data_IF_474900949211
#
_entry.id   IF_474900949211
#
_cell.length_a   1.000
_cell.length_b   1.000
_cell.length_c   1.000
_cell.angle_alpha   90.00
_cell.angle_beta   90.00
_cell.angle_gamma   90.00
#
_symmetry.space_group_name_H-M   'P 1'
#
loop_
_entity.id
_entity.type
_entity.pdbx_description
1 polymer ?
#
# COMPACT_ATOMS: atom_id res chain seq x y z
N UNK A 1 -35.78 -26.45 -4.17
CA UNK A 1 -35.81 -25.03 -4.55
C UNK A 1 -34.42 -24.36 -5.17
N UNK A 2 -34.17 -24.40 -6.30
CA UNK A 2 -33.16 -23.90 -7.51
C UNK A 2 -33.55 -22.84 -8.30
N UNK A 3 -32.72 -22.38 -8.43
CA UNK A 3 -32.11 -21.19 -9.87
C UNK A 3 -30.45 -20.89 -8.92
N UNK A 4 -29.86 -21.59 -9.08
CA UNK A 4 -28.58 -21.03 -10.65
C UNK A 4 -27.91 -19.59 -10.42
N UNK A 5 -26.85 -19.23 -9.82
CA UNK A 5 -26.36 -18.00 -10.00
C UNK A 5 -25.04 -18.39 -11.43
N UNK A 6 -25.06 -17.77 -12.54
CA UNK A 6 -24.66 -17.87 -13.38
C UNK A 6 -23.41 -17.37 -13.51
N UNK A 7 -21.92 -18.18 -13.98
CA UNK A 7 -21.24 -17.24 -14.96
C UNK A 7 -20.75 -15.89 -15.25
N UNK A 8 -20.70 -15.23 -14.89
CA UNK A 8 -20.24 -13.56 -15.35
C UNK A 8 -18.70 -13.92 -16.35
N UNK A 9 -19.33 -13.87 -17.75
CA UNK A 9 -18.51 -13.60 -18.68
C UNK A 9 -18.00 -12.28 -19.32
N UNK A 10 -16.25 -12.60 -18.82
CA UNK A 10 -14.95 -11.84 -20.03
C UNK A 10 -16.41 -11.06 -21.54
N UNK A 11 -15.84 -9.72 -21.16
CA UNK A 11 -16.67 -8.30 -22.23
C UNK A 11 -15.79 -7.34 -22.05
N UNK A 12 -14.73 -7.22 -23.25
CA UNK A 12 -14.53 -6.69 -23.72
C UNK A 12 -15.64 -5.54 -24.44
N UNK A 13 -15.54 -4.63 -24.53
CA UNK A 13 -16.25 -3.55 -24.89
C UNK A 13 -15.61 -2.03 -25.79
N UNK A 14 -14.52 -2.59 -26.98
CA UNK A 14 -14.57 -1.23 -27.36
C UNK A 14 -15.64 -0.63 -28.37
N UNK A 15 -15.92 1.08 -28.29
CA UNK A 15 -15.99 1.53 -29.14
C UNK A 15 -17.86 1.91 -30.32
N UNK A 16 -18.52 2.47 -29.34
CA UNK A 16 -18.88 3.67 -30.28
C UNK A 16 -19.59 4.77 -29.95
N UNK A 17 -19.73 5.82 -29.43
CA UNK A 17 -21.04 7.12 -30.15
C UNK A 17 -19.68 7.97 -30.50
N UNK A 18 -19.95 7.93 -31.89
CA UNK A 18 -19.14 9.27 -33.07
C UNK A 18 -20.40 9.46 -33.69
N UNK A 19 -20.81 10.80 -33.89
CA UNK A 19 -21.86 11.81 -34.32
C UNK A 19 -22.50 13.38 -33.06
N UNK A 20 -22.61 14.39 -33.27
CA UNK A 20 -21.91 14.90 -34.11
C UNK A 20 -21.95 16.42 -33.75
N UNK A 21 -20.70 17.01 -33.75
CA UNK A 21 -20.48 18.36 -33.98
C UNK A 21 -19.53 18.83 -34.92
N UNK A 22 -19.54 19.10 -36.00
CA UNK A 22 -18.55 18.98 -36.89
C UNK A 22 -17.90 20.45 -36.52
N UNK A 23 -17.00 20.64 -35.31
CA UNK A 23 -16.12 21.96 -35.37
C UNK A 23 -14.18 21.64 -35.60
N UNK A 24 -13.73 22.38 -36.58
CA UNK A 24 -12.82 22.20 -36.61
C UNK A 24 -11.76 22.84 -35.41
N UNK A 25 -11.19 22.43 -34.63
CA UNK A 25 -10.42 22.29 -33.29
C UNK A 25 -9.04 21.65 -34.40
N UNK A 26 -8.54 22.12 -34.67
CA UNK A 26 -6.63 22.07 -34.83
C UNK A 26 -6.57 22.40 -33.21
N UNK A 27 -6.67 21.86 -32.42
CA UNK A 27 -5.76 22.20 -31.16
C UNK A 27 -4.86 21.19 -31.00
N UNK A 28 -3.24 21.83 -31.46
CA UNK A 28 -2.09 20.98 -30.93
C UNK A 28 -2.21 20.32 -29.25
N UNK A 29 -2.58 19.15 -29.43
CA UNK A 29 -2.80 18.60 -27.94
C UNK A 29 -1.25 18.36 -27.50
N UNK A 30 -0.75 19.57 -26.90
CA UNK A 30 0.51 19.28 -26.39
C UNK A 30 0.40 18.43 -24.93
N UNK A 31 1.55 17.59 -25.56
CA UNK A 31 1.87 16.69 -24.90
C UNK A 31 1.62 17.08 -23.64
N UNK A 32 0.81 16.57 -22.11
CA UNK A 32 1.06 17.60 -20.63
C UNK A 32 1.87 16.50 -20.48
N UNK A 33 3.17 17.18 -20.10
CA UNK A 33 4.18 16.47 -18.97
C UNK A 33 3.75 16.18 -17.14
N UNK A 34 3.63 15.55 -17.10
CA UNK A 34 3.39 15.36 -15.35
C UNK A 34 4.51 15.66 -14.46
N UNK A 35 4.18 15.84 -13.34
CA UNK A 35 5.29 15.26 -12.23
C UNK A 35 4.49 14.80 -10.57
N UNK A 36 5.05 14.52 -9.71
CA UNK A 36 4.20 13.88 -8.58
C UNK A 36 4.38 14.63 -7.17
N UNK A 37 3.43 14.72 -6.65
CA UNK A 37 3.56 15.22 -5.37
C UNK A 37 2.89 13.69 -4.59
N UNK A 38 3.98 14.01 -2.88
CA UNK A 38 3.89 12.98 -2.49
C UNK A 38 3.81 13.69 -0.52
N UNK A 39 2.81 13.41 -0.49
CA UNK A 39 2.37 13.86 1.04
C UNK A 39 2.73 12.48 2.22
N UNK A 40 3.50 12.74 2.74
CA UNK A 40 4.22 11.46 3.51
C UNK A 40 3.99 11.21 4.87
N UNK A 41 3.28 12.38 5.43
CA UNK A 41 2.19 12.71 6.74
C UNK A 41 0.92 11.97 6.61
N UNK A 42 0.61 11.79 5.81
CA UNK A 42 -0.78 11.22 4.84
C UNK A 42 -0.95 10.10 4.12
N UNK A 43 0.35 9.54 4.10
CA UNK A 43 0.79 8.77 3.15
C UNK A 43 -0.12 8.75 1.80
N UNK A 44 -0.13 9.26 0.95
CA UNK A 44 -0.40 9.73 -0.63
C UNK A 44 0.41 10.22 -1.21
N UNK A 45 0.26 9.67 -3.00
CA UNK A 45 0.93 10.29 -3.49
C UNK A 45 -0.45 10.71 -5.26
N UNK A 46 -0.15 11.96 -5.62
CA UNK A 46 -0.86 12.33 -6.67
C UNK A 46 -0.13 13.02 -8.09
N UNK A 47 -0.36 12.92 -9.17
CA UNK A 47 0.37 13.30 -10.04
C UNK A 47 0.03 15.03 -10.20
N UNK A 48 0.64 15.97 -10.78
CA UNK A 48 -0.01 17.20 -11.34
C UNK A 48 0.46 17.44 -12.25
N UNK A 49 -0.09 18.32 -13.26
CA UNK A 49 0.35 18.66 -14.42
C UNK A 49 1.92 19.83 -14.23
N UNK A 50 2.46 19.91 -15.17
CA UNK A 50 3.69 21.21 -14.98
C UNK A 50 3.56 22.49 -15.23
N UNK A 51 2.08 22.65 -15.82
CA UNK A 51 1.39 23.40 -16.57
C UNK A 51 0.77 24.32 -15.22
N UNK A 52 1.09 23.97 -13.74
CA UNK A 52 0.72 24.10 -12.46
C UNK A 52 1.89 24.09 -11.35
N UNK A 53 1.87 25.31 -10.34
CA UNK A 53 2.79 25.68 -9.86
C UNK A 53 2.88 25.01 -8.95
N UNK A 54 3.57 24.41 -7.83
CA UNK A 54 3.38 24.01 -6.15
C UNK A 54 3.76 25.64 -5.84
N UNK A 55 2.83 25.60 -4.91
CA UNK A 55 3.02 26.99 -4.09
C UNK A 55 3.57 26.75 -2.37
N UNK A 56 3.33 25.30 -2.27
CA UNK A 56 4.40 24.94 -1.28
C UNK A 56 3.18 24.39 0.04
N UNK A 57 3.78 23.39 0.87
CA UNK A 57 2.65 22.83 1.88
C UNK A 57 1.80 24.21 2.73
N UNK A 58 1.11 25.03 2.50
CA UNK A 58 0.93 26.02 2.93
C UNK A 58 -0.43 24.92 4.96
N UNK A 59 -0.11 25.25 5.46
CA UNK A 59 -1.12 24.74 6.81
C UNK A 59 -1.16 22.50 6.81
N UNK A 60 -0.03 22.21 6.87
CA UNK A 60 0.10 20.83 7.25
C UNK A 60 -1.25 19.60 6.72
N UNK A 61 -1.99 19.59 5.95
CA UNK A 61 -2.86 18.91 5.48
C UNK A 61 -2.87 18.69 4.12
N UNK A 62 -2.45 19.36 3.15
CA UNK A 62 -1.80 18.83 1.60
C UNK A 62 -0.87 20.11 0.68
N UNK A 63 -1.45 20.06 -0.30
CA UNK A 63 -0.82 21.17 -1.49
C UNK A 63 -1.79 21.86 -2.24
N UNK A 64 -1.45 23.30 -2.61
CA UNK A 64 -2.11 23.79 -4.05
C UNK A 64 -1.41 24.05 -4.69
N UNK A 65 -1.66 24.43 -6.20
CA UNK A 65 -1.19 23.94 -7.25
C UNK A 65 -1.89 24.79 -8.10
N UNK A 66 -0.55 26.00 -8.46
CA UNK A 66 -1.95 27.17 -9.29
C UNK A 66 -1.25 27.32 -10.64
N UNK A 67 -2.05 27.67 -11.57
CA UNK A 67 -1.95 27.61 -13.04
C UNK A 67 -1.60 29.26 -13.19
N UNK A 68 -1.18 29.52 -14.48
CA UNK A 68 0.09 30.81 -14.61
C UNK A 68 -1.29 32.10 -14.66
N UNK A 69 -2.51 31.76 -14.61
CA UNK A 69 -3.66 32.84 -14.53
C UNK A 69 -3.70 33.62 -13.15
N UNK A 70 -3.01 32.46 -12.07
CA UNK A 70 -3.19 33.15 -10.39
C UNK A 70 -4.70 32.80 -10.07
N UNK A 71 -5.38 31.87 -10.76
CA UNK A 71 -7.02 32.05 -10.60
C UNK A 71 -7.18 30.46 -10.59
N UNK A 72 -6.89 29.75 -11.60
CA UNK A 72 -6.74 28.43 -11.88
C UNK A 72 -6.05 27.59 -10.45
N UNK A 73 -7.01 26.82 -10.47
CA UNK A 73 -5.79 25.45 -9.34
C UNK A 73 -6.28 24.32 -9.06
N UNK A 74 -5.23 23.56 -8.63
CA UNK A 74 -5.72 22.31 -7.93
C UNK A 74 -5.31 22.37 -6.26
N UNK A 75 -6.13 21.34 -6.01
CA UNK A 75 -6.10 21.22 -4.16
C UNK A 75 -6.19 19.47 -3.74
N UNK A 76 -5.10 19.15 -3.15
CA UNK A 76 -4.97 18.22 -2.81
C UNK A 76 -4.98 18.01 -1.58
N UNK A 77 -5.83 17.52 -0.47
CA UNK A 77 -5.61 17.46 0.93
C UNK A 77 -6.50 16.42 1.65
N UNK A 78 -5.97 15.77 2.66
CA UNK A 78 -6.72 15.13 3.42
C UNK A 78 -7.59 15.88 4.76
N UNK A 79 -8.81 15.90 4.53
CA UNK A 79 -10.02 15.78 5.31
C UNK A 79 -10.38 15.41 6.52
N UNK A 80 -10.63 15.59 7.76
CA UNK A 80 -11.61 15.24 8.84
C UNK A 80 -12.76 15.45 8.51
N UNK A 81 -12.89 13.99 8.41
CA UNK A 81 -14.53 13.56 8.22
C UNK A 81 -14.74 12.62 9.40
N UNK A 82 -14.17 12.52 10.53
CA UNK A 82 -14.54 11.28 11.17
C UNK A 82 -15.79 10.30 11.73
N UNK A 83 -16.03 9.64 11.52
CA UNK A 83 -17.87 9.08 11.94
C UNK A 83 -18.64 9.07 10.89
N UNK A 84 -18.20 9.65 9.83
CA UNK A 84 -19.15 9.83 8.40
C UNK A 84 -18.76 8.70 7.52
N UNK A 85 -19.82 8.17 7.60
CA UNK A 85 -20.19 6.96 6.06
C UNK A 85 -19.57 8.10 4.73
N UNK A 86 -19.11 7.44 3.60
CA UNK A 86 -19.17 7.88 2.10
C UNK A 86 -20.53 8.44 1.81
N UNK A 87 -21.41 8.21 2.02
CA UNK A 87 -22.83 8.32 1.64
C UNK A 87 -23.42 9.95 2.41
N UNK A 88 -22.74 9.72 3.73
CA UNK A 88 -23.38 11.12 4.72
C UNK A 88 -22.12 11.96 4.31
N UNK A 89 -21.42 12.15 4.26
CA UNK A 89 -20.27 12.88 3.67
C UNK A 89 -20.52 13.97 2.10
N UNK A 90 -21.33 12.83 1.26
CA UNK A 90 -21.80 13.58 0.06
C UNK A 90 -22.60 14.04 -0.10
N UNK A 91 -24.08 14.05 1.35
CA UNK A 91 -25.09 14.34 1.50
C UNK A 91 -24.85 16.03 2.17
N UNK A 92 -24.11 15.76 3.14
CA UNK A 92 -23.56 16.93 3.83
C UNK A 92 -23.34 18.18 3.20
N UNK A 93 -22.34 17.79 2.23
CA UNK A 93 -21.88 18.63 1.18
C UNK A 93 -22.39 19.33 0.37
N UNK A 94 -23.34 18.20 -0.54
CA UNK A 94 -24.12 18.53 -1.51
C UNK A 94 -25.64 19.34 -1.03
N UNK A 95 -26.22 19.39 0.38
CA UNK A 95 -26.48 20.39 1.18
C UNK A 95 -26.32 21.99 0.80
N UNK A 96 -24.46 22.27 0.71
CA UNK A 96 -23.90 23.39 0.98
C UNK A 96 -23.90 23.36 -0.48
N UNK A 97 -24.12 22.88 -1.71
CA UNK A 97 -23.34 23.35 -2.84
C UNK A 97 -24.35 22.92 -3.54
N UNK A 98 -24.13 23.65 -4.89
CA UNK A 98 -25.79 24.02 -6.24
C UNK A 98 -25.09 23.60 -7.13
N UNK A 99 -24.20 22.01 -7.02
CA UNK A 99 -23.95 21.31 -7.90
C UNK A 99 -24.16 20.96 -8.91
N UNK A 100 -24.24 21.01 -10.31
CA UNK A 100 -24.68 20.85 -11.43
C UNK A 100 -24.61 19.37 -12.19
N UNK A 101 -23.67 18.86 -11.46
CA UNK A 101 -22.95 17.20 -12.14
C UNK A 101 -22.80 16.61 -10.22
N UNK A 102 -22.83 15.51 -10.24
CA UNK A 102 -23.12 15.03 -9.20
C UNK A 102 -23.05 13.31 -9.20
N UNK A 103 -21.86 12.18 -8.27
CA UNK A 103 -21.44 10.90 -8.65
C UNK A 103 -21.75 10.69 -7.52
N UNK A 104 -22.32 9.56 -7.28
CA UNK A 104 -21.67 8.71 -5.91
C UNK A 104 -21.33 7.24 -6.19
N UNK A 105 -20.19 6.67 -6.20
CA UNK A 105 -19.92 5.40 -6.16
C UNK A 105 -19.34 5.01 -4.67
N UNK A 106 -18.85 3.67 -4.67
CA UNK A 106 -18.74 2.72 -4.14
C UNK A 106 -17.83 3.33 -2.93
N UNK A 107 -16.40 4.10 -3.41
CA UNK A 107 -15.22 4.40 -2.83
C UNK A 107 -14.66 5.37 -2.70
N UNK A 108 -15.84 6.95 -3.61
CA UNK A 108 -15.63 8.48 -4.43
C UNK A 108 -17.11 8.49 -4.16
N UNK A 109 -17.39 10.03 -4.35
CA UNK A 109 -18.30 11.09 -4.99
C UNK A 109 -17.67 11.73 -5.20
N UNK A 110 -18.07 12.43 -6.87
CA UNK A 110 -17.62 13.67 -7.52
C UNK A 110 -18.54 14.67 -7.87
N UNK A 111 -18.57 15.68 -7.65
CA UNK A 111 -19.17 17.32 -7.56
C UNK A 111 -18.74 18.56 -8.55
N UNK A 112 -19.55 18.80 -9.27
CA UNK A 112 -19.41 19.98 -10.21
C UNK A 112 -20.15 21.24 -10.11
N UNK A 113 -19.94 22.20 -9.79
CA UNK A 113 -20.80 23.14 -9.37
C UNK A 113 -19.61 24.78 -10.79
N UNK A 114 -20.44 26.12 -10.01
CA UNK A 114 -20.21 27.10 -10.54
C UNK A 114 -19.64 27.94 -9.59
N UNK A 115 -18.63 28.78 -9.42
CA UNK A 115 -18.30 29.74 -8.98
C UNK A 115 -18.06 30.80 -9.50
N UNK A 116 -18.82 31.87 -9.89
CA UNK A 116 -18.95 33.51 -10.20
C UNK A 116 -18.85 32.38 -12.09
N UNK A 117 -18.09 33.24 -12.89
CA UNK A 117 -17.29 32.15 -14.15
C UNK A 117 -16.20 30.81 -14.47
N UNK A 118 -16.09 30.53 -13.01
CA UNK A 118 -15.39 29.62 -13.16
C UNK A 118 -15.94 27.90 -12.43
N UNK A 119 -15.35 27.20 -13.23
CA UNK A 119 -16.12 25.90 -13.12
C UNK A 119 -14.85 25.24 -11.82
N UNK A 120 -15.67 24.57 -10.87
CA UNK A 120 -15.18 23.86 -9.33
C UNK A 120 -15.48 22.59 -9.93
N UNK A 121 -14.77 21.10 -9.53
CA UNK A 121 -14.93 19.91 -9.79
C UNK A 121 -14.02 19.68 -8.55
N UNK A 122 -14.88 18.77 -7.73
CA UNK A 122 -14.01 17.81 -6.64
C UNK A 122 -14.46 16.50 -6.73
N UNK A 123 -13.45 15.88 -6.24
CA UNK A 123 -13.41 14.33 -6.15
C UNK A 123 -13.05 13.93 -4.54
N UNK A 124 -13.89 13.52 -4.13
CA UNK A 124 -13.84 12.71 -2.59
C UNK A 124 -13.55 11.12 -2.42
N UNK A 125 -12.61 10.90 -1.75
CA UNK A 125 -12.59 9.44 -1.29
C UNK A 125 -12.29 8.97 -0.55
N UNK A 126 -13.07 7.93 -0.03
CA UNK A 126 -13.13 7.25 1.24
C UNK A 126 -11.90 6.01 1.24
N UNK A 127 -10.49 6.19 1.68
CA UNK A 127 -9.69 4.93 2.01
C UNK A 127 -8.93 5.03 3.28
N UNK A 128 -9.25 3.99 4.06
CA UNK A 128 -9.10 3.12 4.78
C UNK A 128 -9.14 3.90 6.04
N UNK A 129 -10.69 4.54 6.09
CA UNK A 129 -11.70 4.94 7.02
C UNK A 129 -10.78 6.98 6.84
N UNK A 130 -9.99 7.32 6.29
CA UNK A 130 -10.13 8.38 5.75
C UNK A 130 -10.24 9.02 4.54
N UNK A 131 -10.62 10.71 4.57
CA UNK A 131 -10.81 11.20 3.41
C UNK A 131 -10.27 11.37 2.82
N UNK A 132 -9.78 11.97 1.18
CA UNK A 132 -9.05 12.74 0.65
C UNK A 132 -9.99 12.93 -0.58
N UNK A 133 -9.58 14.74 -0.63
CA UNK A 133 -9.74 15.58 -1.64
C UNK A 133 -8.91 16.00 -2.85
N UNK A 134 -9.52 15.76 -4.02
CA UNK A 134 -9.25 16.75 -5.16
C UNK A 134 -10.14 17.30 -5.67
N UNK A 135 -9.95 19.09 -5.22
CA UNK A 135 -10.61 20.00 -5.71
C UNK A 135 -9.83 20.77 -6.79
N UNK A 136 -10.58 21.10 -7.95
CA UNK A 136 -10.17 21.47 -9.36
C UNK A 136 -10.85 23.01 -9.11
N UNK A 137 -10.52 24.20 -9.62
CA UNK A 137 -10.77 25.49 -9.79
C UNK A 137 -10.06 25.98 -11.03
N UNK A 138 -11.08 26.58 -12.17
CA UNK A 138 -10.61 27.09 -13.25
C UNK A 138 -11.24 27.94 -14.08
N UNK A 139 -10.80 28.79 -14.71
CA UNK A 139 -11.32 29.69 -15.82
C UNK A 139 -11.79 29.09 -17.03
N UNK A 140 -12.83 29.36 -17.91
CA UNK A 140 -12.86 29.59 -19.05
C UNK A 140 -11.69 29.17 -19.91
N UNK A 141 -10.67 29.95 -19.72
CA UNK A 141 -10.05 29.81 -20.41
C UNK A 141 -8.87 28.85 -20.35
N UNK A 142 -9.00 28.10 -19.06
CA UNK A 142 -8.33 26.59 -18.89
C UNK A 142 -8.69 25.85 -18.84
N UNK A 143 -9.91 25.77 -19.11
CA UNK A 143 -10.92 24.67 -19.13
C UNK A 143 -10.53 23.60 -19.91
N UNK A 144 -10.04 23.39 -21.15
CA UNK A 144 -9.87 22.52 -22.16
C UNK A 144 -8.19 21.75 -21.20
N UNK A 145 -7.80 22.49 -20.62
CA UNK A 145 -6.15 22.06 -19.98
C UNK A 145 -6.74 20.98 -19.17
N UNK A 146 -7.91 21.69 -18.19
CA UNK A 146 -8.16 20.48 -16.88
C UNK A 146 -8.62 19.56 -17.16
N UNK A 147 -9.64 19.96 -18.04
CA UNK A 147 -10.75 18.60 -18.39
C UNK A 147 -9.63 17.28 -19.18
N UNK A 148 -8.74 17.69 -19.98
CA UNK A 148 -8.08 16.61 -20.18
C UNK A 148 -7.06 16.20 -18.72
N UNK A 149 -6.85 17.14 -17.87
CA UNK A 149 -5.61 16.54 -16.95
C UNK A 149 -6.57 16.20 -15.71
N UNK A 150 -7.56 16.15 -15.44
CA UNK A 150 -8.26 15.77 -14.32
C UNK A 150 -8.65 14.22 -14.37
N UNK A 151 -8.82 13.30 -15.48
CA UNK A 151 -8.66 11.85 -15.05
C UNK A 151 -7.58 11.54 -14.90
N UNK A 152 -6.36 12.21 -15.90
CA UNK A 152 -5.15 11.57 -15.59
C UNK A 152 -4.24 11.58 -13.79
N UNK A 153 -4.93 13.13 -13.37
CA UNK A 153 -5.22 13.37 -11.69
C UNK A 153 -5.52 11.91 -10.89
N UNK A 154 -6.69 12.16 -10.78
CA UNK A 154 -7.52 11.20 -10.63
C UNK A 154 -7.45 9.90 -10.28
N UNK A 155 -7.06 9.24 -11.43
CA UNK A 155 -6.50 8.18 -11.54
C UNK A 155 -5.07 8.06 -10.87
N UNK A 156 -4.18 8.85 -11.11
CA UNK A 156 -3.48 8.93 -10.40
C UNK A 156 -2.81 9.22 -8.82
N UNK A 157 -4.04 9.06 -8.04
CA UNK A 157 -4.11 8.99 -6.80
C UNK A 157 -3.81 8.00 -6.32
N UNK A 158 -2.29 7.67 -5.32
CA UNK A 158 -2.45 6.89 -4.58
C UNK A 158 -2.37 6.64 -3.05
N UNK A 159 -3.14 5.99 -2.19
CA UNK A 159 -2.91 6.34 -0.74
C UNK A 159 -2.10 5.09 -0.40
N UNK A 160 -1.01 5.35 0.11
CA UNK A 160 -0.23 4.49 1.07
C UNK A 160 -1.09 4.42 2.67
N UNK A 161 -1.20 3.03 3.04
CA UNK A 161 -1.69 3.06 4.35
C UNK A 161 -0.92 3.56 5.22
N UNK A 162 -0.01 4.43 5.29
CA UNK A 162 0.78 4.99 6.29
C UNK A 162 0.24 6.51 6.73
N UNK A 163 -0.83 6.76 6.14
CA UNK A 163 -1.54 7.97 7.10
C UNK A 163 -2.31 7.47 8.17
N UNK A 164 -2.22 6.53 9.12
CA UNK A 164 -2.74 6.60 10.31
C UNK A 164 -2.42 7.37 11.31
N UNK A 165 -3.75 7.53 11.72
CA UNK A 165 -3.64 8.28 13.19
C UNK A 165 -2.73 7.60 14.19
N UNK A 166 -2.29 8.02 15.03
CA UNK A 166 -1.35 7.20 16.05
C UNK A 166 -2.25 6.64 16.93
N UNK A 167 -3.69 6.04 16.83
CA UNK A 167 -4.55 5.38 17.52
C UNK A 167 -4.93 3.91 17.09
N UNK A 168 -4.41 3.78 15.57
CA UNK A 168 -4.30 2.68 14.84
C UNK A 168 -3.56 1.70 14.16
N UNK A 169 -2.41 2.16 15.25
CA UNK A 169 -0.61 1.66 14.72
C UNK A 169 -0.03 2.75 15.76
N UNK A 170 -0.10 2.26 17.66
CA UNK A 170 0.67 2.97 18.20
C UNK A 170 1.86 2.80 18.03
N UNK A 171 2.14 1.84 17.67
CA UNK A 171 3.96 1.00 17.76
C UNK A 171 4.63 1.29 16.06
N UNK A 172 3.38 1.90 15.31
CA UNK A 172 4.41 1.96 14.02
C UNK A 172 4.33 0.58 13.21
N UNK A 173 4.36 -0.42 13.27
CA UNK A 173 4.41 -1.94 13.12
C UNK A 173 3.88 -1.99 11.45
N UNK A 174 2.84 -1.37 11.46
CA UNK A 174 2.13 -1.76 9.86
C UNK A 174 2.22 -0.68 9.05
N UNK A 175 2.73 0.38 9.77
CA UNK A 175 3.42 1.37 8.67
C UNK A 175 5.29 0.93 8.34
N UNK A 176 5.84 0.43 9.05
CA UNK A 176 7.31 -0.27 9.19
C UNK A 176 7.35 -1.08 8.18
N UNK A 177 5.75 -2.49 8.05
CA UNK A 177 5.42 -3.03 7.45
C UNK A 177 5.18 -3.02 6.20
N UNK A 178 4.96 -1.93 5.96
CA UNK A 178 4.09 -1.66 4.11
C UNK A 178 5.48 -1.46 3.65
N UNK A 179 6.45 -0.40 4.13
CA UNK A 179 7.88 0.00 3.79
C UNK A 179 8.63 -1.17 3.66
N UNK A 180 8.51 -2.16 4.83
CA UNK A 180 9.83 -3.55 4.44
C UNK A 180 9.58 -4.23 3.24
N UNK A 181 7.94 -4.20 2.91
CA UNK A 181 7.23 -5.06 1.82
C UNK A 181 7.36 -4.33 0.80
N UNK A 182 7.63 -3.17 0.47
CA UNK A 182 7.64 -2.62 -0.76
C UNK A 182 9.54 -2.50 -1.10
N UNK A 183 9.81 -2.10 -0.20
CA UNK A 183 11.70 -2.21 -0.55
C UNK A 183 12.22 -3.22 -0.50
N UNK A 184 11.56 -4.69 0.13
CA UNK A 184 12.39 -5.69 0.12
C UNK A 184 11.87 -7.19 -0.38
N UNK A 185 10.68 -6.84 -0.35
CA UNK A 185 9.77 -8.47 -0.58
C UNK A 185 9.04 -8.14 -2.04
N UNK A 186 8.33 -7.17 -2.31
CA UNK A 186 7.09 -6.87 -3.51
C UNK A 186 7.94 -6.25 -4.79
N UNK A 187 7.76 -7.40 -5.86
CA UNK A 187 9.15 -7.24 -7.33
C UNK A 187 10.07 -7.34 -6.60
N UNK A 188 10.76 -7.76 -5.59
CA UNK A 188 11.93 -8.06 -4.98
C UNK A 188 11.91 -9.28 -4.76
N UNK A 189 13.60 -9.45 -4.64
CA UNK A 189 13.49 -11.60 -4.53
C UNK A 189 14.38 -11.36 -3.23
N UNK A 190 13.80 -11.12 -1.88
CA UNK A 190 14.01 -11.16 -0.48
C UNK A 190 15.15 -12.09 -0.27
N UNK A 191 15.36 -13.13 -0.87
CA UNK A 191 16.73 -13.99 -0.40
C UNK A 191 17.40 -13.95 -1.41
N UNK A 192 17.85 -13.17 -2.25
CA UNK A 192 18.89 -12.05 -2.91
C UNK A 192 19.49 -11.22 -2.28
N UNK A 193 18.75 -10.34 -1.79
CA UNK A 193 18.98 -9.16 -1.11
C UNK A 193 19.97 -9.82 0.69
N UNK A 194 19.36 -10.95 0.80
CA UNK A 194 20.24 -11.36 1.81
C UNK A 194 21.23 -12.02 1.64
N UNK A 195 21.49 -12.66 0.48
CA UNK A 195 22.31 -13.64 0.05
C UNK A 195 23.78 -12.79 -0.39
N UNK A 196 23.33 -11.57 -1.01
CA UNK A 196 23.92 -10.41 -1.51
C UNK A 196 24.59 -9.31 -0.91
N UNK A 197 23.72 -9.08 0.43
CA UNK A 197 24.55 -8.38 2.09
C UNK A 197 23.32 -6.98 1.00
N UNK A 198 22.40 -6.74 0.48
CA UNK A 198 22.02 -5.91 0.25
C UNK A 198 22.09 -4.37 0.44
N UNK A 199 22.40 -3.54 0.33
CA UNK A 199 22.18 -2.08 1.16
C UNK A 199 20.75 -1.99 2.04
N UNK A 200 20.15 -2.06 0.87
CA UNK A 200 18.31 -2.13 1.70
C UNK A 200 18.12 -3.17 3.07
N UNK A 201 18.86 -3.77 3.40
CA UNK A 201 18.64 -4.82 4.43
C UNK A 201 19.15 -3.43 5.69
N UNK A 202 19.90 -2.69 5.63
CA UNK A 202 20.83 -2.21 6.58
C UNK A 202 19.47 -1.58 7.58
N UNK A 203 18.63 -0.65 7.40
CA UNK A 203 18.31 0.03 7.89
C UNK A 203 16.65 -0.89 8.55
N UNK A 204 16.83 -2.23 8.30
CA UNK A 204 15.92 -3.48 8.85
C UNK A 204 16.42 -4.22 9.81
N UNK A 205 17.71 -3.90 9.79
CA UNK A 205 18.59 -5.45 10.62
C UNK A 205 19.05 -4.89 11.95
N UNK A 206 18.90 -4.86 13.29
CA UNK A 206 19.24 -4.87 14.46
C UNK A 206 20.87 -5.71 14.12
N UNK A 207 22.32 -4.64 14.33
CA UNK A 207 23.67 -5.62 14.43
C UNK A 207 23.64 -6.39 15.67
N UNK A 208 22.71 -5.65 16.69
CA UNK A 208 22.82 -6.83 17.85
C UNK A 208 22.19 -8.46 17.69
N UNK A 209 21.17 -8.64 16.91
CA UNK A 209 20.13 -9.87 16.57
C UNK A 209 21.13 -10.31 15.33
N UNK A 210 21.21 -9.45 14.50
CA UNK A 210 21.50 -10.03 13.19
C UNK A 210 20.51 -10.37 12.33
N UNK A 211 20.39 -11.16 11.31
CA UNK A 211 19.53 -12.05 10.38
C UNK A 211 19.62 -13.50 10.86
N UNK A 212 18.80 -14.11 11.07
CA UNK A 212 18.95 -15.67 11.09
C UNK A 212 17.90 -16.12 10.28
N UNK A 213 17.59 -17.24 10.04
CA UNK A 213 16.59 -17.97 9.57
C UNK A 213 16.57 -19.80 10.00
N UNK A 214 15.31 -19.93 9.85
CA UNK A 214 14.89 -21.32 10.53
C UNK A 214 14.62 -22.20 9.16
N UNK A 215 16.01 -22.98 9.03
CA UNK A 215 15.92 -23.89 7.75
C UNK A 215 15.96 -25.38 8.54
N UNK A 216 14.99 -25.96 7.23
CA UNK A 216 14.69 -27.29 7.08
C UNK A 216 15.34 -28.12 6.03
N UNK A 217 16.74 -28.49 5.89
CA UNK A 217 17.15 -29.68 4.94
C UNK A 217 16.98 -30.98 5.01
N UNK A 218 15.86 -31.09 5.68
CA UNK A 218 15.20 -32.31 6.54
C UNK A 218 14.09 -32.38 7.26
N UNK A 219 14.10 -33.35 8.28
CA UNK A 219 12.67 -33.49 9.30
C UNK A 219 12.93 -32.59 10.10
N UNK A 220 14.20 -31.90 10.08
CA UNK A 220 14.57 -30.96 11.53
C UNK A 220 14.93 -29.33 10.98
N UNK A 221 14.62 -28.27 11.77
CA UNK A 221 14.75 -26.79 11.52
C UNK A 221 15.82 -26.75 12.10
N UNK A 222 17.30 -25.99 12.00
CA UNK A 222 18.12 -25.53 12.76
C UNK A 222 17.60 -24.10 12.24
N UNK A 223 18.78 -22.94 13.38
CA UNK A 223 18.72 -21.31 12.66
C UNK A 223 20.31 -21.29 12.04
N UNK A 224 20.06 -20.97 11.02
CA UNK A 224 21.21 -20.48 10.21
C UNK A 224 21.46 -19.31 10.39
N UNK A 225 22.53 -18.18 10.23
CA UNK A 225 23.29 -17.28 10.58
C UNK A 225 23.84 -16.88 9.51
N UNK A 226 24.53 -15.68 9.27
CA UNK A 226 25.74 -15.42 8.54
C UNK A 226 26.72 -16.08 7.75
N UNK A 227 27.40 -16.99 9.38
CA UNK A 227 28.46 -17.69 9.60
C UNK A 227 28.03 -19.22 8.82
N UNK A 228 26.84 -19.86 8.65
CA UNK A 228 25.94 -20.35 7.93
C UNK A 228 25.49 -20.02 6.60
N UNK A 229 25.48 -19.22 5.69
CA UNK A 229 24.96 -18.76 4.32
C UNK A 229 24.21 -18.47 4.59
N UNK A 230 23.07 -18.05 5.86
CA UNK A 230 21.55 -18.03 5.95
C UNK A 230 20.87 -19.60 5.80
N UNK A 231 21.39 -20.26 5.74
CA UNK A 231 21.11 -21.88 5.43
C UNK A 231 21.03 -21.89 3.50
N UNK A 232 20.94 -20.92 2.79
CA UNK A 232 21.23 -20.93 1.40
C UNK A 232 22.21 -21.80 0.83
N UNK A 233 21.72 -23.12 0.09
CA UNK A 233 22.45 -23.74 -1.07
C UNK A 233 22.10 -23.78 -2.59
N UNK A 234 22.95 -24.38 -3.56
CA UNK A 234 22.72 -23.41 -4.92
C UNK A 234 21.61 -23.86 -5.45
N UNK A 235 20.30 -24.75 -4.97
CA UNK A 235 19.04 -24.86 -5.27
C UNK A 235 18.05 -24.04 -4.82
N UNK A 236 18.85 -22.89 -4.03
CA UNK A 236 17.75 -21.93 -3.41
C UNK A 236 17.09 -21.06 -4.46
N UNK A 237 16.05 -20.39 -4.13
CA UNK A 237 14.96 -19.25 -4.94
C UNK A 237 15.55 -18.56 -4.73
N UNK A 238 16.90 -17.59 -6.16
CA UNK A 238 17.30 -16.39 -6.03
C UNK A 238 16.42 -15.32 -7.38
N UNK A 239 15.30 -16.60 -7.70
CA UNK A 239 14.50 -15.43 -8.91
C UNK A 239 12.86 -15.04 -8.66
N UNK A 240 12.60 -15.79 -7.96
CA UNK A 240 11.11 -15.55 -7.58
C UNK A 240 10.73 -13.89 -6.67
N UNK A 241 10.01 -13.48 -7.56
CA UNK A 241 10.05 -12.02 -7.21
C UNK A 241 8.11 -11.56 -6.97
N UNK A 242 7.62 -11.92 -5.74
CA UNK A 242 5.83 -11.53 -6.09
C UNK A 242 5.44 -10.43 -6.10
N UNK A 243 4.60 -10.56 -6.75
CA UNK A 243 3.82 -9.45 -7.54
C UNK A 243 2.73 -9.35 -6.55
N UNK A 244 2.33 -7.90 -5.97
CA UNK A 244 1.24 -7.45 -5.51
C UNK A 244 0.34 -7.16 -7.01
N UNK A 245 -0.41 -7.54 -6.97
CA UNK A 245 -1.51 -7.73 -8.14
C UNK A 245 -2.19 -6.83 -8.13
N UNK A 246 -2.32 -6.23 -7.12
CA UNK A 246 -2.53 -4.83 -6.40
C UNK A 246 -2.17 -4.31 -5.60
N UNK A 247 -3.37 -3.42 -4.42
CA UNK A 247 -3.11 -2.80 -3.26
C UNK A 247 -2.65 -4.33 -2.28
N UNK A 248 -1.40 -4.02 -1.46
CA UNK A 248 -1.20 -4.69 -0.06
C UNK A 248 -2.24 -4.49 1.33
N UNK A 249 -2.63 -5.63 1.04
CA UNK A 249 -3.74 -5.85 2.57
C UNK A 249 -3.25 -6.41 3.39
N UNK A 250 -2.95 -5.27 4.93
CA UNK A 250 -2.40 -6.26 6.01
C UNK A 250 -3.31 -7.02 7.48
N UNK A 251 -2.98 -7.72 7.20
CA UNK A 251 -4.70 -8.24 8.46
C UNK A 251 -4.36 -9.04 9.50
N UNK A 252 -4.54 -8.92 10.42
CA UNK A 252 -4.10 -9.99 11.45
C UNK A 252 -4.91 -10.87 11.56
N UNK A 253 -3.94 -12.00 11.76
CA UNK A 253 -4.43 -13.26 12.10
C UNK A 253 -5.59 -13.65 12.78
N UNK A 254 -7.28 -14.05 12.33
CA UNK A 254 -7.94 -14.41 13.11
C UNK A 254 -8.01 -15.88 13.61
N UNK A 255 -8.39 -15.16 15.32
CA UNK A 255 -8.52 -16.06 16.53
C UNK A 255 -8.86 -17.71 15.86
N UNK A 256 -7.77 -18.67 15.97
CA UNK A 256 -7.79 -19.64 15.46
C UNK A 256 -8.09 -20.52 14.56
N UNK A 257 -7.96 -19.19 13.52
CA UNK A 257 -7.04 -19.74 12.14
C UNK A 257 -5.83 -20.22 12.20
N UNK A 258 -5.54 -21.35 11.14
CA UNK A 258 -4.24 -21.94 11.06
C UNK A 258 -3.57 -21.32 10.05
N UNK A 259 -1.92 -21.22 10.39
CA UNK A 259 -1.40 -20.59 9.51
C UNK A 259 -0.92 -21.36 8.04
N UNK A 260 -1.52 -22.14 8.25
CA UNK A 260 -0.78 -23.92 6.95
C UNK A 260 -2.29 -23.76 5.92
N UNK A 261 -3.56 -22.82 6.74
CA UNK A 261 -4.90 -22.60 6.08
C UNK A 261 -4.69 -21.68 5.16
N UNK A 262 -4.30 -20.10 5.51
CA UNK A 262 -3.70 -19.38 4.65
C UNK A 262 -3.73 -19.80 3.52
N UNK A 263 -4.75 -18.99 2.28
CA UNK A 263 -4.36 -19.17 1.13
C UNK A 263 -3.90 -17.75 0.29
N UNK A 264 -3.18 -17.79 -0.25
CA UNK A 264 -2.53 -16.19 -0.81
C UNK A 264 -3.42 -16.14 -2.21
N UNK A 265 -4.56 -16.18 -2.06
CA UNK A 265 -5.24 -16.25 -3.75
C UNK A 265 -4.92 -15.18 -4.48
N UNK A 266 -4.87 -13.95 -3.30
CA UNK A 266 -3.72 -12.85 -4.11
C UNK A 266 -2.66 -12.44 -3.69
N UNK A 267 -1.85 -12.45 -4.26
CA UNK A 267 -0.01 -11.93 -3.78
C UNK A 267 -0.05 -10.63 -2.94
N UNK A 268 -1.10 -9.68 -2.86
CA UNK A 268 -1.10 -9.13 -2.08
C UNK A 268 -1.20 -9.00 -0.61
N UNK A 269 -1.72 -10.11 -0.26
CA UNK A 269 -2.66 -10.07 1.03
C UNK A 269 -1.09 -10.57 1.91
N UNK A 270 -1.09 -9.96 3.01
CA UNK A 270 -0.18 -10.73 4.38
C UNK A 270 -0.86 -10.42 5.47
N UNK A 271 -0.73 -11.39 6.43
CA UNK A 271 -1.30 -11.95 7.38
C UNK A 271 -0.32 -11.18 8.67
N UNK A 272 -0.67 -11.42 9.49
CA UNK A 272 0.80 -10.74 11.36
C UNK A 272 -0.39 -11.21 12.45
N UNK A 273 0.48 -11.79 13.29
CA UNK A 273 0.20 -11.94 15.13
C UNK A 273 1.49 -11.49 15.27
N UNK A 274 0.94 -10.87 16.94
CA UNK A 274 1.91 -11.00 17.63
C UNK A 274 2.07 -12.71 18.67
N UNK A 275 3.44 -12.85 18.98
CA UNK A 275 3.41 -13.87 20.21
C UNK A 275 4.84 -13.71 20.71
N UNK A 276 4.59 -14.64 21.73
CA UNK A 276 5.19 -14.07 23.10
C UNK A 276 6.64 -14.74 22.87
N UNK A 277 7.30 -15.46 21.91
CA UNK A 277 8.26 -16.16 22.14
C UNK A 277 8.48 -16.36 19.91
N UNK A 278 9.97 -16.43 19.76
CA UNK A 278 10.04 -17.40 18.88
C UNK A 278 10.20 -18.46 18.59
N UNK A 279 10.51 -19.58 17.39
CA UNK A 279 10.52 -20.74 17.84
C UNK A 279 11.77 -21.48 18.86
N UNK A 280 11.71 -22.20 19.66
CA UNK A 280 12.87 -23.15 20.19
C UNK A 280 13.77 -23.79 19.42
N UNK A 281 14.74 -24.01 19.14
CA UNK A 281 15.71 -24.87 18.24
C UNK A 281 16.06 -25.85 18.82
N UNK A 282 15.94 -26.98 18.02
CA UNK A 282 16.25 -27.94 18.10
C UNK A 282 17.99 -28.52 18.32
N UNK A 283 18.57 -28.61 19.31
CA UNK A 283 19.78 -29.11 19.65
C UNK A 283 20.18 -29.99 19.76
N UNK A 284 19.41 -31.35 19.99
CA UNK A 284 19.87 -32.70 19.73
C UNK A 284 19.01 -33.15 19.05
N UNK A 285 18.91 -34.08 17.58
CA UNK A 285 18.02 -34.76 16.91
C UNK A 285 18.33 -35.68 17.58
N UNK A 286 18.98 -36.34 18.26
CA UNK A 286 18.62 -37.97 18.27
C UNK A 286 17.51 -38.34 20.06
N UNK A 287 17.56 -36.90 20.57
CA UNK A 287 16.51 -36.80 21.61
C UNK A 287 15.52 -35.63 21.37
N UNK A 288 15.38 -34.73 20.45
CA UNK A 288 14.96 -33.81 20.29
C UNK A 288 14.50 -33.17 21.08
N UNK A 289 15.95 -32.65 21.85
CA UNK A 289 15.90 -31.57 22.69
C UNK A 289 15.83 -30.17 22.23
N UNK A 290 15.18 -29.50 22.53
CA UNK A 290 15.19 -28.11 22.11
C UNK A 290 15.69 -26.88 23.41
N UNK A 291 16.11 -25.71 22.58
CA UNK A 291 16.79 -24.29 23.48
C UNK A 291 15.93 -23.23 23.09
N UNK A 292 15.40 -22.22 23.96
CA UNK A 292 14.68 -21.36 23.52
C UNK A 292 15.60 -20.15 23.00
N UNK A 293 15.46 -19.42 21.54
CA UNK A 293 16.13 -18.45 21.24
C UNK A 293 16.22 -17.46 22.33
N UNK A 294 17.62 -16.72 22.55
CA UNK A 294 17.54 -15.14 23.64
C UNK A 294 17.85 -14.17 22.34
N UNK A 295 16.92 -13.50 22.63
CA UNK A 295 17.00 -12.19 22.22
C UNK A 295 17.45 -11.17 23.00
N UNK A 296 18.40 -10.53 22.38
CA UNK A 296 19.34 -9.31 23.18
C UNK A 296 18.28 -7.98 24.02
N UNK A 297 16.49 -8.35 23.39
CA UNK A 297 15.90 -7.28 23.63
C UNK A 297 14.53 -8.45 24.09
N UNK A 298 14.84 -9.10 25.75
CA UNK A 298 13.97 -9.98 26.60
C UNK A 298 12.31 -9.77 26.65
N UNK A 299 11.90 -8.43 26.38
CA UNK A 299 11.15 -8.14 26.76
C UNK A 299 10.28 -7.53 25.67
N UNK A 300 11.22 -7.41 24.81
CA UNK A 300 10.44 -6.82 23.24
C UNK A 300 9.00 -7.32 22.93
N UNK A 301 8.54 -6.54 22.08
CA UNK A 301 7.32 -7.08 21.43
C UNK A 301 7.82 -8.11 19.99
N UNK A 302 7.32 -9.19 19.77
CA UNK A 302 7.45 -9.79 18.59
C UNK A 302 6.22 -9.78 17.90
N UNK A 303 6.44 -9.38 16.06
CA UNK A 303 5.14 -9.76 15.04
C UNK A 303 5.76 -10.67 14.51
N UNK A 304 5.09 -11.47 13.98
CA UNK A 304 5.25 -12.24 12.65
C UNK A 304 4.36 -12.49 11.72
N UNK A 305 5.22 -12.12 10.33
CA UNK A 305 3.93 -12.10 9.28
C UNK A 305 4.45 -12.97 8.39
N UNK A 306 2.99 -13.33 8.02
CA UNK A 306 3.19 -14.41 6.85
C UNK A 306 2.95 -14.17 5.43
N UNK A 307 3.96 -14.20 4.57
CA UNK A 307 4.02 -14.08 3.03
C UNK A 307 4.12 -15.44 2.27
N UNK A 308 4.03 -15.21 0.86
CA UNK A 308 3.46 -16.28 0.12
C UNK A 308 5.06 -16.55 -0.26
N UNK A 309 5.67 -17.69 -0.48
CA UNK A 309 6.49 -17.89 -1.32
C UNK A 309 6.40 -18.35 -2.76
N UNK A 310 6.90 -18.74 -3.41
CA UNK A 310 6.85 -19.58 -5.01
C UNK A 310 5.86 -20.12 -5.78
N UNK A 311 5.32 -21.49 -3.86
CA UNK A 311 4.43 -22.59 -4.04
C UNK A 311 2.58 -21.83 -3.05
N UNK A 312 2.67 -21.12 -3.17
CA UNK A 312 2.04 -20.05 -2.05
C UNK A 312 1.87 -20.40 -1.02
N UNK A 313 2.85 -21.16 -0.31
CA UNK A 313 3.00 -21.57 1.01
C UNK A 313 3.60 -20.55 1.85
N UNK A 314 2.94 -20.55 3.07
CA UNK A 314 3.44 -19.34 4.04
C UNK A 314 4.76 -19.68 4.46
N UNK A 315 5.56 -18.13 4.59
CA UNK A 315 6.72 -17.90 5.42
C UNK A 315 6.72 -17.14 6.26
N UNK A 316 6.91 -17.38 7.08
CA UNK A 316 6.94 -16.21 8.59
C UNK A 316 8.24 -15.48 8.80
N UNK A 317 8.12 -14.24 8.50
CA UNK A 317 8.99 -13.48 8.99
C UNK A 317 8.86 -12.41 10.04
N UNK A 318 10.21 -12.67 10.88
CA UNK A 318 9.82 -12.17 12.37
C UNK A 318 10.74 -10.81 12.49
N UNK A 319 10.11 -9.70 13.33
CA UNK A 319 10.04 -8.18 13.64
C UNK A 319 9.90 -8.44 14.94
N UNK A 320 11.06 -7.85 15.86
CA UNK A 320 11.18 -7.41 17.04
C UNK A 320 11.12 -5.79 17.29
N UNK A 321 10.22 -5.66 18.20
CA UNK A 321 10.68 -3.79 18.43
C UNK A 321 11.51 -3.52 19.37
N UNK A 322 12.72 -2.83 18.83
CA UNK A 322 14.15 -2.27 19.29
C UNK A 322 13.74 -1.00 19.86
N UNK A 323 14.52 -0.41 20.99
CA UNK A 323 14.51 1.12 20.74
C UNK A 323 15.37 1.73 19.92
N UNK A 324 15.13 1.01 18.84
CA UNK A 324 15.60 2.28 17.30
C UNK A 324 14.42 1.66 16.27
N UNK A 325 12.96 1.06 16.62
CA UNK A 325 12.13 0.74 16.01
C UNK A 325 11.94 -0.74 15.69
N UNK A 326 10.71 -1.11 15.02
CA UNK A 326 10.92 -2.68 14.53
C UNK A 326 12.15 -3.04 13.22
N UNK A 327 12.51 -4.45 13.96
CA UNK A 327 13.81 -4.69 13.11
C UNK A 327 13.23 -6.10 12.57
N UNK A 328 13.61 -6.31 11.33
CA UNK A 328 13.55 -7.91 10.73
C UNK A 328 14.73 -8.64 10.99
N UNK A 329 14.42 -9.93 11.83
CA UNK A 329 15.01 -10.98 13.01
C UNK A 329 15.08 -12.56 12.55
N UNK A 330 14.24 -12.93 11.57
CA UNK A 330 14.26 -14.33 11.49
C UNK A 330 13.24 -14.20 10.06
N UNK A 331 14.06 -15.59 9.32
CA UNK A 331 12.91 -16.05 8.39
C UNK A 331 12.48 -17.10 8.95
N UNK A 332 11.19 -18.05 8.79
CA UNK A 332 10.89 -19.34 9.21
C UNK A 332 10.30 -19.87 7.83
N UNK A 333 11.22 -21.13 7.02
CA UNK A 333 10.33 -21.72 5.86
C UNK A 333 9.92 -23.24 6.37
N UNK A 334 9.86 -23.42 7.88
CA UNK A 334 9.53 -24.77 7.69
C UNK A 334 8.29 -24.65 8.78
N UNK A 335 7.76 -23.63 8.60
CA UNK A 335 6.08 -23.39 8.62
C UNK A 335 5.24 -24.87 7.81
N UNK A 336 4.43 -25.28 8.46
CA UNK A 336 3.58 -25.83 7.53
C UNK A 336 4.22 -27.35 7.18
N UNK A 337 5.17 -28.03 7.82
CA UNK A 337 5.91 -28.89 6.97
C UNK A 337 4.88 -29.97 6.25
N UNK A 338 6.00 -30.45 5.18
CA UNK A 338 4.99 -31.53 4.44
C UNK A 338 4.59 -33.00 5.48
#
# INVERSE_FOLDING_TARGET
MKIKATLLLTGLMMCSVACLSNKKQTLYEEEVAYDYYRNDHYGYTVAYPLFLIPEGEGREEGQTFVADDGVSNMQVYHTDKTGLSLEEAYRKELEGRNASEKQLEENFYRMVWKEGKNTCTQYTFLAYGAFYELKFTYTPQNASRFEAAIPVIVESLTVDGSGREEDEDPDGFVTFLFDFLDVCFYEKNLNRLIRDKDPRLVSYIDPQMGLQRYYAPGAFAYLAGCDRNFGFDEYDDFTFEPSSAGEISVTELPDGKSVCELEFENEGEVYYESVEKVPDVVVNVETLETKAVILPYPDAEIRVVYVPNKFHSPVGLYFVLTPDGWKFVFIDDTLCGA
#
